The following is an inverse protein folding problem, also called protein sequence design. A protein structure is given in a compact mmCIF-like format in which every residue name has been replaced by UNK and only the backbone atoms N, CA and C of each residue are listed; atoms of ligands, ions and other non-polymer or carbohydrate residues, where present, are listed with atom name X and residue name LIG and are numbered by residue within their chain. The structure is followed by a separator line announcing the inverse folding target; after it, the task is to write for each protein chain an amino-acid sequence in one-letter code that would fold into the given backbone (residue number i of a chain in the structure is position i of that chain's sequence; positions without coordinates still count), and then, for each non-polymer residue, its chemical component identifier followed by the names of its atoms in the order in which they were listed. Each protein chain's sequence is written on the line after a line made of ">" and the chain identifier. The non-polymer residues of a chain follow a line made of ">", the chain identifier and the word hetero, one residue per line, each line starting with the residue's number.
data_IF_681418445253
#
_entry.id   IF_681418445253
#
_cell.length_a   1.000
_cell.length_b   1.000
_cell.length_c   1.000
_cell.angle_alpha   90.00
_cell.angle_beta   90.00
_cell.angle_gamma   90.00
#
_symmetry.space_group_name_H-M   'P 1'
#
loop_
_entity.id
_entity.type
_entity.pdbx_description
1 polymer ?
#
# COMPACT_ATOMS: atom_id res chain seq x y z
N UNK A 1 29.05 25.42 -12.15
CA UNK A 1 27.68 24.62 -12.92
C UNK A 1 27.67 23.64 -13.92
N UNK A 2 27.30 22.72 -13.55
CA UNK A 2 27.47 21.48 -14.20
C UNK A 2 26.18 21.53 -15.29
N UNK A 3 26.63 21.09 -16.86
CA UNK A 3 24.83 20.74 -17.43
C UNK A 3 25.01 19.66 -17.06
N UNK A 4 23.54 19.77 -16.60
CA UNK A 4 22.50 18.77 -16.76
C UNK A 4 22.55 18.60 -18.27
N UNK A 5 22.57 16.82 -18.95
CA UNK A 5 21.77 16.37 -20.19
C UNK A 5 20.43 16.53 -19.95
N UNK A 6 19.75 17.26 -20.81
CA UNK A 6 18.13 17.36 -20.89
C UNK A 6 18.10 16.03 -21.38
N UNK A 7 17.40 15.10 -20.28
CA UNK A 7 16.77 13.77 -20.82
C UNK A 7 15.75 13.89 -22.02
N UNK A 8 15.45 13.42 -22.85
CA UNK A 8 14.12 13.20 -24.05
C UNK A 8 13.52 12.44 -23.12
N UNK A 9 12.14 12.24 -23.40
CA UNK A 9 10.72 12.04 -22.64
C UNK A 9 10.56 10.75 -23.17
N UNK A 10 11.54 10.09 -24.39
CA UNK A 10 11.51 8.93 -24.40
C UNK A 10 12.46 7.76 -23.42
N UNK A 11 13.53 8.73 -23.27
CA UNK A 11 14.44 8.09 -22.11
C UNK A 11 13.75 8.00 -21.06
N UNK A 12 12.65 9.25 -20.57
CA UNK A 12 12.55 8.63 -19.06
C UNK A 12 11.43 7.57 -19.35
N UNK A 13 10.30 7.54 -19.77
CA UNK A 13 9.27 6.69 -20.38
C UNK A 13 10.35 5.03 -20.56
N UNK A 14 11.63 4.98 -21.17
CA UNK A 14 12.32 3.69 -21.30
C UNK A 14 12.53 3.55 -19.95
N UNK A 15 13.00 4.25 -19.25
CA UNK A 15 13.26 4.25 -17.67
C UNK A 15 12.35 3.86 -17.06
N UNK A 16 10.73 4.83 -16.80
CA UNK A 16 9.98 4.19 -15.77
C UNK A 16 9.78 3.06 -16.50
N UNK A 17 9.63 2.28 -17.76
CA UNK A 17 9.29 0.65 -17.94
C UNK A 17 10.20 -0.16 -17.47
N UNK A 18 11.25 0.04 -17.57
CA UNK A 18 12.47 -0.47 -16.56
C UNK A 18 12.01 -0.97 -15.10
N UNK A 19 11.80 -0.18 -14.27
CA UNK A 19 11.51 0.16 -13.00
C UNK A 19 10.44 -0.46 -13.18
N UNK A 20 8.94 -0.54 -13.75
CA UNK A 20 8.03 -1.05 -13.63
C UNK A 20 8.14 -2.05 -13.64
N UNK A 21 8.79 -2.71 -14.81
CA UNK A 21 9.28 -4.49 -14.90
C UNK A 21 9.75 -5.04 -14.08
N UNK A 22 10.66 -4.35 -13.23
CA UNK A 22 11.71 -4.60 -12.42
C UNK A 22 10.81 -5.06 -10.99
N UNK A 23 10.00 -3.99 -10.60
CA UNK A 23 8.96 -3.49 -9.61
C UNK A 23 7.81 -5.17 -9.67
N UNK A 24 7.47 -5.01 -10.84
CA UNK A 24 6.72 -6.44 -10.94
C UNK A 24 7.26 -7.99 -10.84
N UNK A 25 8.80 -7.68 -11.30
CA UNK A 25 9.07 -9.33 -11.21
C UNK A 25 9.76 -9.25 -9.42
N UNK A 26 9.97 -8.46 -8.74
CA UNK A 26 10.14 -8.71 -7.72
C UNK A 26 8.26 -9.71 -6.47
N UNK A 27 7.69 -9.47 -7.40
CA UNK A 27 6.53 -10.48 -6.91
C UNK A 27 6.39 -11.65 -7.23
N UNK A 28 6.87 -11.95 -8.15
CA UNK A 28 6.95 -13.01 -8.67
C UNK A 28 7.52 -13.80 -7.33
N UNK A 29 6.87 -15.19 -6.98
CA UNK A 29 7.23 -16.21 -5.72
C UNK A 29 7.16 -15.33 -4.78
N UNK A 30 6.80 -14.34 -4.45
CA UNK A 30 7.32 -13.40 -3.28
C UNK A 30 6.09 -14.10 -2.54
N UNK A 31 6.53 -14.26 -1.09
CA UNK A 31 5.03 -14.91 -0.08
C UNK A 31 5.25 -13.60 0.63
N UNK A 32 3.90 -13.84 1.06
CA UNK A 32 3.45 -12.65 1.95
C UNK A 32 4.01 -12.70 3.72
N UNK A 33 4.22 -11.42 3.95
CA UNK A 33 5.18 -11.58 4.95
C UNK A 33 4.07 -10.92 6.21
N UNK A 34 4.56 -10.62 7.92
CA UNK A 34 3.75 -10.34 8.41
C UNK A 34 3.37 -8.63 8.60
N UNK A 35 4.17 -7.93 7.81
CA UNK A 35 3.99 -6.54 7.02
C UNK A 35 3.06 -6.68 6.61
N UNK A 36 2.91 -7.66 5.39
CA UNK A 36 1.63 -7.29 4.41
C UNK A 36 -0.20 -8.02 5.00
N UNK A 37 -0.03 -9.00 5.86
CA UNK A 37 -0.80 -8.76 7.31
C UNK A 37 -1.56 -7.47 7.56
N UNK A 38 -0.23 -6.85 8.48
CA UNK A 38 -0.77 -5.98 8.92
C UNK A 38 -0.95 -4.89 8.62
N UNK A 39 -0.60 -4.45 6.85
CA UNK A 39 -0.83 -3.54 6.26
C UNK A 39 -2.09 -3.32 5.67
N UNK A 40 -2.42 -4.92 5.29
CA UNK A 40 -3.35 -5.22 4.54
C UNK A 40 -4.79 -5.23 5.59
N UNK A 41 -5.01 -5.27 7.17
CA UNK A 41 -5.71 -5.30 8.24
C UNK A 41 -5.93 -3.81 8.14
N UNK A 42 -4.59 -3.09 8.46
CA UNK A 42 -5.37 -1.86 8.70
C UNK A 42 -6.01 -0.84 7.66
N UNK A 43 -5.56 -1.14 5.79
CA UNK A 43 -6.31 -1.06 4.94
C UNK A 43 -7.73 -1.28 4.91
N UNK A 44 -8.09 -2.42 5.45
CA UNK A 44 -9.38 -3.23 6.06
C UNK A 44 -10.08 -2.48 6.68
N UNK A 45 -9.47 -2.08 7.62
CA UNK A 45 -10.38 -1.65 8.66
C UNK A 45 -10.70 0.11 8.33
N UNK A 46 -9.57 0.78 7.74
CA UNK A 46 -10.03 2.07 7.11
C UNK A 46 -11.14 1.99 5.97
N UNK A 47 -11.24 0.84 5.26
CA UNK A 47 -12.09 0.93 4.46
C UNK A 47 -13.92 0.82 4.81
N UNK A 48 -13.90 -0.45 5.95
CA UNK A 48 -15.14 -1.16 6.30
C UNK A 48 -15.72 0.17 7.30
N UNK A 49 -14.52 0.72 8.52
CA UNK A 49 -14.96 1.45 9.50
C UNK A 49 -14.37 3.14 9.53
N UNK A 50 -13.38 3.12 8.48
CA UNK A 50 -12.98 4.82 8.64
C UNK A 50 -11.94 4.77 9.38
N UNK A 51 -11.72 4.08 9.90
CA UNK A 51 -10.98 4.04 11.39
C UNK A 51 -9.87 2.81 11.35
N UNK A 52 -8.45 3.54 11.47
CA UNK A 52 -7.56 2.85 11.40
C UNK A 52 -7.52 1.75 12.12
N UNK A 53 -7.17 0.47 12.46
CA UNK A 53 -6.89 0.18 13.52
C UNK A 53 -6.44 -1.35 13.53
N UNK A 54 -5.82 -2.23 14.43
CA UNK A 54 -5.36 -3.36 14.13
C UNK A 54 -5.48 -4.36 15.03
N UNK A 55 -5.73 -5.83 15.26
CA UNK A 55 -5.84 -6.97 16.26
C UNK A 55 -4.65 -7.24 16.47
N UNK A 56 -3.78 -7.43 15.34
CA UNK A 56 -2.26 -7.97 15.45
C UNK A 56 -1.46 -6.77 16.73
N UNK A 57 -1.92 -5.88 17.55
CA UNK A 57 -1.35 -4.98 18.31
C UNK A 57 -2.45 -5.25 19.47
N UNK A 58 -3.54 -6.09 19.52
CA UNK A 58 -4.36 -5.65 20.47
C UNK A 58 -3.44 -6.05 21.61
N UNK A 59 -4.07 -5.21 22.96
CA UNK A 59 -3.19 -4.92 24.49
C UNK A 59 -2.07 -3.96 24.63
N UNK A 60 -1.91 -3.47 22.82
CA UNK A 60 -0.43 -2.22 23.39
C UNK A 60 -0.97 -0.83 22.51
N UNK A 61 -1.42 0.17 23.78
CA UNK A 61 -2.02 1.44 23.70
C UNK A 61 -3.18 1.57 22.98
N UNK A 62 -4.19 0.44 22.74
CA UNK A 62 -5.29 0.49 22.60
C UNK A 62 -5.38 1.27 21.20
N UNK A 63 -4.33 0.30 20.28
CA UNK A 63 -4.27 -0.04 18.80
C UNK A 63 -5.12 -1.00 18.06
N UNK A 64 -6.08 -1.67 18.76
CA UNK A 64 -7.18 -2.28 18.69
C UNK A 64 -8.19 -1.60 18.17
N UNK A 65 -8.35 0.01 18.73
CA UNK A 65 -9.03 0.69 18.53
C UNK A 65 -8.51 1.71 17.58
N UNK A 66 -7.92 1.84 17.88
CA UNK A 66 -7.27 3.47 16.76
C UNK A 66 -5.78 3.17 16.81
N UNK A 67 -5.26 3.31 15.25
CA UNK A 67 -3.87 3.85 15.23
C UNK A 67 -3.75 5.08 14.52
N UNK A 68 -3.25 6.08 14.97
CA UNK A 68 -3.11 7.59 14.78
C UNK A 68 -1.72 7.43 13.62
N UNK A 69 -0.41 7.20 13.99
CA UNK A 69 0.42 7.10 13.56
C UNK A 69 0.99 6.00 12.44
N UNK A 70 0.57 6.28 10.99
CA UNK A 70 0.47 5.27 9.89
C UNK A 70 0.84 5.72 8.75
N UNK A 71 0.98 4.75 7.43
CA UNK A 71 2.07 5.13 6.24
C UNK A 71 -0.03 5.37 5.27
N UNK A 72 -0.49 6.48 5.84
CA UNK A 72 -2.00 6.46 5.45
C UNK A 72 -2.46 7.04 4.04
N UNK A 73 -1.04 7.35 3.49
CA UNK A 73 -1.56 7.15 1.93
C UNK A 73 -1.30 5.82 1.55
N UNK A 74 -0.46 4.74 1.65
CA UNK A 74 -0.57 3.43 1.49
C UNK A 74 -1.66 2.73 2.03
N UNK A 75 -2.18 2.70 3.18
CA UNK A 75 -3.64 2.45 3.66
C UNK A 75 -4.54 2.53 2.59
N UNK A 76 -4.58 4.04 2.37
CA UNK A 76 -5.91 4.94 1.57
C UNK A 76 -5.99 3.94 0.10
N UNK A 77 -4.65 3.64 -0.22
CA UNK A 77 -4.41 2.74 -1.53
C UNK A 77 -4.96 1.66 -1.29
N UNK A 78 -4.52 0.61 -0.37
CA UNK A 78 -4.51 -0.40 0.01
C UNK A 78 -6.33 -0.21 0.13
N UNK A 79 -6.88 0.18 0.87
CA UNK A 79 -8.59 0.58 1.25
C UNK A 79 -9.03 0.78 -0.45
N UNK A 80 -8.72 1.22 -1.43
CA UNK A 80 -9.33 1.36 -2.28
C UNK A 80 -9.14 0.54 -3.68
N UNK A 81 -8.05 -0.42 -3.55
CA UNK A 81 -8.07 -1.79 -3.91
C UNK A 81 -8.67 -3.00 -3.66
N UNK A 82 -8.75 -2.86 -2.42
CA UNK A 82 -9.98 -3.84 -1.74
C UNK A 82 -11.37 -3.15 -1.83
N UNK A 83 -11.62 -1.82 -1.68
CA UNK A 83 -13.12 -1.66 -2.17
C UNK A 83 -13.25 -1.84 -3.79
N UNK A 84 -12.50 -2.15 -4.78
CA UNK A 84 -12.76 -2.35 -5.86
C UNK A 84 -12.74 -4.23 -6.47
N UNK A 85 -12.28 -4.54 -5.54
CA UNK A 85 -11.92 -6.48 -5.29
C UNK A 85 -13.27 -6.78 -4.42
N UNK A 86 -13.10 -6.10 -3.50
CA UNK A 86 -14.60 -6.71 -2.90
C UNK A 86 -16.07 -5.98 -2.96
N UNK A 87 -17.03 -7.23 -3.94
CA UNK A 87 -18.55 -7.47 -3.73
C UNK A 87 -19.15 -6.31 -2.98
N UNK A 88 -20.40 -5.78 -3.07
CA UNK A 88 -20.45 -5.02 -2.10
C UNK A 88 -21.58 -6.42 -1.27
N UNK A 89 -20.89 -6.22 0.08
CA UNK A 89 -21.96 -6.71 0.99
C UNK A 89 -23.30 -5.57 1.55
N UNK A 90 -24.00 -6.24 1.21
CA UNK A 90 -25.22 -5.82 1.74
C UNK A 90 -25.36 -5.77 3.23
N UNK A 91 -25.36 -4.65 3.96
CA UNK A 91 -25.34 -5.09 5.49
C UNK A 91 -27.05 -5.35 5.47
#
# INVERSE_FOLDING_TARGET
>A
MIPVPQLRKTHLAGLLSIFIILTVSTYINRFPTGDDAWFGEQSYWLHKEGIIRSEFFRGIVGWEDQILVSHKLFLGFGAVVIRIYQKPTKV
#
